data_IF_365289320201
#
_entry.id   IF_365289320201
#
_cell.length_a   1.000
_cell.length_b   1.000
_cell.length_c   1.000
_cell.angle_alpha   90.00
_cell.angle_beta   90.00
_cell.angle_gamma   90.00
#
_symmetry.space_group_name_H-M   'P 1'
#
loop_
_entity.id
_entity.type
_entity.pdbx_description
1 polymer ?
#
# COMPACT_ATOMS: atom_id res chain seq x y z
N UNK A 1 -2.01 16.51 5.46
CA UNK A 1 -1.44 15.44 6.65
C UNK A 1 -0.02 14.70 6.17
N UNK A 2 0.71 14.22 7.34
CA UNK A 2 1.32 13.80 7.07
C UNK A 2 1.48 11.92 7.44
N UNK A 3 2.09 11.20 6.61
CA UNK A 3 1.91 9.88 6.65
C UNK A 3 3.46 9.17 6.47
N UNK A 4 3.19 8.43 7.22
CA UNK A 4 4.59 7.76 7.17
C UNK A 4 4.48 6.04 6.54
N UNK A 5 5.25 5.91 5.72
CA UNK A 5 4.62 4.28 4.64
C UNK A 5 6.17 3.66 5.25
N UNK A 6 5.90 2.32 5.70
CA UNK A 6 6.88 1.42 5.73
C UNK A 6 6.54 0.77 4.52
N UNK A 7 7.50 -0.12 3.81
CA UNK A 7 7.29 -1.45 2.54
C UNK A 7 8.17 -2.20 3.24
N UNK A 8 7.82 -4.12 2.31
CA UNK A 8 8.28 -4.98 2.79
C UNK A 8 9.29 -4.82 1.54
N UNK A 9 10.82 -4.96 2.27
CA UNK A 9 11.93 -5.61 1.34
C UNK A 9 11.76 -6.77 0.32
N UNK A 10 11.95 -6.67 -0.57
CA UNK A 10 11.57 -7.47 -1.84
C UNK A 10 12.78 -7.93 -2.60
N UNK A 11 14.25 -6.91 -2.65
CA UNK A 11 15.25 -7.62 -3.33
C UNK A 11 16.31 -7.12 -2.54
N UNK A 12 17.55 -7.68 -2.80
CA UNK A 12 19.02 -7.17 -2.65
C UNK A 12 19.09 -5.72 -2.71
N UNK A 13 18.89 -5.17 -3.84
CA UNK A 13 18.86 -3.68 -3.98
C UNK A 13 17.85 -2.91 -3.26
N UNK A 14 16.86 -3.46 -2.59
CA UNK A 14 15.97 -2.60 -1.80
C UNK A 14 16.46 -2.16 -0.39
N UNK A 15 17.64 -3.26 0.28
CA UNK A 15 18.61 -2.81 1.50
C UNK A 15 19.52 -1.97 1.12
N UNK A 16 19.53 -1.47 0.04
CA UNK A 16 20.33 0.17 -0.13
C UNK A 16 19.92 1.56 -0.18
N UNK A 17 18.12 1.05 -0.32
CA UNK A 17 17.18 2.04 0.25
C UNK A 17 16.14 2.21 1.52
N UNK A 18 15.96 3.52 1.68
CA UNK A 18 14.65 3.30 3.13
C UNK A 18 13.91 2.87 2.42
N UNK A 19 13.32 1.76 3.06
CA UNK A 19 11.91 0.72 3.17
C UNK A 19 11.22 2.19 3.42
N UNK A 20 11.43 3.09 4.63
CA UNK A 20 10.23 4.41 5.16
C UNK A 20 10.32 5.00 4.18
N UNK A 21 9.70 5.63 4.52
CA UNK A 21 9.29 7.46 3.97
C UNK A 21 8.37 8.07 4.49
N UNK A 22 8.28 9.50 4.71
CA UNK A 22 7.39 10.22 4.89
C UNK A 22 6.81 11.43 3.73
N UNK A 23 5.25 10.96 3.88
CA UNK A 23 4.50 11.68 3.05
C UNK A 23 4.03 12.77 3.13
N UNK A 24 3.88 14.22 2.78
CA UNK A 24 3.01 15.32 2.83
C UNK A 24 1.93 15.33 1.92
N UNK A 25 0.97 14.96 2.39
CA UNK A 25 -0.62 14.75 1.02
C UNK A 25 -1.61 15.37 1.58
N UNK A 26 -2.69 15.49 0.70
CA UNK A 26 -4.11 16.23 1.13
C UNK A 26 -4.59 15.41 2.19
N UNK A 27 -5.60 15.83 2.98
CA UNK A 27 -6.69 15.31 3.48
C UNK A 27 -7.76 14.34 2.48
N UNK A 28 -7.71 14.53 1.53
CA UNK A 28 -8.92 14.21 0.53
C UNK A 28 -8.05 13.22 0.15
N UNK A 29 -6.83 12.66 0.32
CA UNK A 29 -5.92 11.17 -0.75
C UNK A 29 -6.72 10.20 -0.41
N UNK A 30 -7.50 9.46 -1.47
CA UNK A 30 -7.54 8.23 -1.58
C UNK A 30 -7.16 6.58 -1.57
N UNK A 31 -7.07 5.99 -1.14
CA UNK A 31 -6.31 4.75 -1.39
C UNK A 31 -5.49 4.44 -3.07
N UNK A 32 -6.54 5.01 -3.94
CA UNK A 32 -6.10 4.82 -5.49
C UNK A 32 -5.17 6.05 -5.38
N UNK A 33 -5.56 7.06 -4.82
CA UNK A 33 -4.56 8.32 -5.02
C UNK A 33 -2.87 7.94 -4.51
N UNK A 34 -3.39 7.24 -3.44
CA UNK A 34 -2.00 6.82 -2.68
C UNK A 34 -1.45 6.08 -3.57
N UNK A 35 -1.74 5.10 -4.11
CA UNK A 35 -1.10 4.10 -5.20
C UNK A 35 -0.11 4.61 -6.63
N UNK A 36 -0.80 5.44 -6.83
CA UNK A 36 -0.85 6.29 -8.06
C UNK A 36 0.25 7.27 -7.27
N UNK A 37 0.73 7.83 -5.91
CA UNK A 37 1.71 8.98 -5.70
C UNK A 37 2.63 7.91 -5.14
N UNK A 38 2.88 6.33 -4.69
CA UNK A 38 4.05 5.90 -4.66
C UNK A 38 4.66 5.26 -5.66
N UNK A 39 3.73 5.14 -6.58
CA UNK A 39 4.41 4.48 -8.19
C UNK A 39 5.42 5.51 -8.87
N UNK A 40 4.49 6.86 -8.76
CA UNK A 40 4.97 8.06 -9.46
C UNK A 40 6.17 8.14 -8.76
N UNK A 41 6.62 8.30 -7.29
CA UNK A 41 7.36 8.33 -6.84
C UNK A 41 8.79 7.31 -6.72
N UNK A 42 8.70 6.07 -7.15
CA UNK A 42 9.26 4.73 -7.65
C UNK A 42 9.41 4.31 -5.65
N UNK A 43 8.39 4.40 -5.57
CA UNK A 43 8.59 3.59 -3.73
C UNK A 43 8.11 2.69 -3.95
N UNK A 44 7.39 1.82 -4.55
CA UNK A 44 7.19 0.83 -5.11
C UNK A 44 8.33 -0.03 -5.37
N UNK A 45 8.94 -1.04 -5.39
CA UNK A 45 9.89 -1.48 -6.18
C UNK A 45 9.76 -2.25 -7.14
N UNK A 46 10.40 -1.69 -8.48
CA UNK A 46 10.38 -2.94 -9.81
C UNK A 46 10.30 -4.33 -9.45
N UNK A 47 9.89 -5.28 -10.06
CA UNK A 47 9.98 -6.25 -10.21
C UNK A 47 9.66 -7.32 -11.90
N UNK A 48 10.21 -8.09 -11.86
CA UNK A 48 10.98 -8.43 -13.45
C UNK A 48 9.62 -9.60 -13.61
N UNK A 49 9.00 -8.80 -14.75
CA UNK A 49 7.41 -9.30 -14.99
C UNK A 49 6.02 -8.26 -14.79
N UNK A 50 6.43 -7.77 -13.88
CA UNK A 50 5.45 -6.99 -12.99
C UNK A 50 4.26 -7.87 -12.67
N UNK A 51 3.67 -8.72 -12.13
CA UNK A 51 2.67 -9.42 -11.64
C UNK A 51 3.03 -9.63 -10.54
N UNK A 52 2.82 -8.75 -9.73
CA UNK A 52 2.88 -8.60 -7.97
C UNK A 52 1.85 -7.79 -7.75
N UNK A 53 1.19 -7.90 -6.39
CA UNK A 53 0.39 -7.08 -6.09
C UNK A 53 1.12 -6.44 -4.65
N UNK A 54 0.10 -5.13 -4.27
CA UNK A 54 1.11 -4.36 -2.95
C UNK A 54 -0.26 -4.33 -2.42
N UNK A 55 -0.62 -4.40 -0.87
CA UNK A 55 -1.49 -4.09 0.18
C UNK A 55 -0.97 -2.83 1.11
N UNK A 56 -1.87 -2.26 1.02
CA UNK A 56 -1.68 -1.31 2.03
C UNK A 56 -2.68 -1.63 2.95
N UNK A 57 -1.89 -1.38 4.47
CA UNK A 57 -2.39 -1.53 5.67
C UNK A 57 -1.76 -0.82 6.66
N UNK A 58 -2.76 -0.40 8.19
CA UNK A 58 -2.10 -0.01 9.38
C UNK A 58 -2.69 -0.83 10.47
N UNK A 59 -2.31 -0.30 11.94
CA UNK A 59 -2.84 -1.32 12.34
C UNK A 59 -4.35 -1.93 12.77
N UNK A 60 -4.99 -0.85 12.03
CA UNK A 60 -6.57 -1.63 12.08
C UNK A 60 -7.07 -2.54 11.27
N UNK A 61 -5.79 -2.90 9.94
CA UNK A 61 -6.13 -3.78 9.19
C UNK A 61 -6.07 -3.89 7.90
N UNK A 62 -6.18 -4.28 6.97
CA UNK A 62 -5.76 -4.01 5.48
C UNK A 62 -6.99 -3.07 5.04
N UNK A 63 -6.54 -2.54 3.90
CA UNK A 63 -6.99 -0.94 3.39
C UNK A 63 -7.55 -1.02 1.86
N UNK A 64 -6.54 -1.53 1.17
CA UNK A 64 -6.91 -1.85 -0.21
C UNK A 64 -5.14 -2.15 -0.51
N UNK A 65 -5.44 -2.34 -1.97
CA UNK A 65 -4.56 -3.61 -2.73
C UNK A 65 -4.45 -2.70 -3.63
N UNK A 66 -2.83 -2.76 -4.60
CA UNK A 66 -2.63 -2.13 -5.63
C UNK A 66 -2.17 -3.65 -7.15
N UNK A 67 -2.55 -3.71 -7.75
CA UNK A 67 -2.44 -5.01 -8.82
C UNK A 67 -1.26 -4.24 -10.19
N UNK A 68 0.29 -4.49 -10.35
CA UNK A 68 0.66 -3.95 -10.61
C UNK A 68 0.92 -4.37 -12.63
N UNK A 69 -0.15 -5.41 -12.78
CA UNK A 69 -0.16 -5.82 -13.87
C UNK A 69 -1.46 -5.45 -14.47
N UNK A 70 -2.46 -4.57 -13.87
CA UNK A 70 -3.56 -4.47 -14.53
C UNK A 70 -4.02 -2.89 -14.17
N UNK A 71 -2.94 -2.32 -13.13
CA UNK A 71 -3.45 -1.12 -12.65
C UNK A 71 -4.43 -1.44 -11.89
N UNK A 72 -5.02 -2.48 -11.05
CA UNK A 72 -6.14 -2.78 -10.67
C UNK A 72 -5.87 -1.83 -8.88
N UNK A 73 -7.23 -0.81 -8.55
CA UNK A 73 -6.71 -0.66 -6.74
C UNK A 73 -8.32 -1.04 -6.46
N UNK A 74 -8.23 -2.10 -5.33
CA UNK A 74 -9.27 -2.51 -4.28
C UNK A 74 -9.51 -1.49 -3.51
N UNK A 75 -11.02 -1.13 -3.11
CA UNK A 75 -11.28 0.27 -2.48
C UNK A 75 -10.83 1.12 -2.55
N UNK A 76 -10.43 1.64 -3.98
CA UNK A 76 -10.16 3.08 -4.28
C UNK A 76 -10.76 4.18 -4.20
N UNK A 77 -12.01 4.37 -3.14
CA UNK A 77 -12.53 5.21 -2.92
C UNK A 77 -12.04 5.71 -1.42
N UNK A 78 -11.89 4.82 -0.95
CA UNK A 78 -11.51 5.01 0.61
C UNK A 78 -10.48 5.97 0.94
N UNK A 79 -10.88 7.04 1.89
CA UNK A 79 -10.15 7.79 2.56
C UNK A 79 -8.73 7.36 3.37
N UNK A 80 -7.63 7.65 2.94
CA UNK A 80 -6.60 7.55 4.10
C UNK A 80 -6.75 8.27 5.11
N UNK A 81 -6.85 9.64 5.79
CA UNK A 81 -7.64 10.21 6.65
C UNK A 81 -8.14 9.40 7.34
N UNK A 82 -9.65 9.00 6.70
CA UNK A 82 -10.39 8.21 7.77
C UNK A 82 -9.61 6.90 8.44
N UNK A 83 -9.05 6.37 7.90
CA UNK A 83 -8.65 5.20 8.37
C UNK A 83 -7.39 5.41 9.19
N UNK A 84 -6.62 6.69 9.36
CA UNK A 84 -5.59 6.99 10.23
C UNK A 84 -6.57 7.60 11.12
N UNK A 85 -7.73 8.53 11.32
CA UNK A 85 -8.83 8.12 12.70
C UNK A 85 -9.05 7.23 12.67
N UNK A 86 -9.90 6.28 12.44
CA UNK A 86 -9.88 4.79 13.05
C UNK A 86 -8.65 4.33 13.93
N UNK A 87 -7.40 4.29 13.27
CA UNK A 87 -6.46 3.93 13.90
C UNK A 87 -6.20 5.42 15.57
N UNK A 88 -6.70 5.70 15.50
CA UNK A 88 -6.36 7.07 16.71
C UNK A 88 -5.37 8.00 16.09
N UNK A 89 -5.77 8.15 15.30
CA UNK A 89 -4.87 9.53 14.27
C UNK A 89 -3.31 8.82 13.86
N UNK A 90 -2.82 7.44 14.48
CA UNK A 90 -1.60 6.77 13.64
C UNK A 90 -1.36 7.13 12.58
N UNK A 91 -0.02 8.14 12.14
CA UNK A 91 0.12 8.34 10.69
C UNK A 91 0.73 7.30 10.48
N UNK A 92 1.12 5.72 10.77
CA UNK A 92 2.02 4.71 10.33
C UNK A 92 0.99 3.35 9.33
N UNK A 93 1.33 3.66 8.35
CA UNK A 93 0.82 2.93 7.22
C UNK A 93 1.95 1.92 6.86
N UNK A 94 2.10 0.56 6.11
CA UNK A 94 2.19 -0.38 5.64
C UNK A 94 2.10 -1.03 4.30
N UNK A 95 2.91 -1.23 3.53
CA UNK A 95 2.81 -1.69 2.15
C UNK A 95 3.45 -2.98 2.04
N UNK A 96 2.40 -4.09 1.99
CA UNK A 96 3.00 -5.59 2.04
C UNK A 96 2.96 -6.07 0.49
N UNK A 97 3.85 -6.44 0.44
CA UNK A 97 4.23 -7.12 -1.10
C UNK A 97 3.68 -8.61 -1.04
N UNK A 98 2.80 -8.92 -2.32
CA UNK A 98 2.64 -10.24 -2.52
C UNK A 98 3.16 -10.63 -3.84
N UNK A 99 3.98 -11.61 -3.85
CA UNK A 99 4.36 -12.34 -5.44
C UNK A 99 3.68 -12.86 -6.51
N UNK A 100 2.65 -13.60 -5.53
CA UNK A 100 1.28 -13.78 -6.06
C UNK A 100 -0.16 -13.42 -5.97
N UNK A 101 -0.54 -12.78 -7.16
CA UNK A 101 -1.72 -11.49 -6.90
C UNK A 101 -2.92 -12.02 -6.54
N UNK A 102 -3.15 -13.88 -6.80
CA UNK A 102 -4.45 -14.18 -6.77
C UNK A 102 -4.35 -14.30 -5.17
N UNK A 103 -3.30 -14.48 -4.59
CA UNK A 103 -3.16 -14.93 -2.83
C UNK A 103 -3.58 -14.07 -2.09
N UNK A 104 -3.28 -12.41 -2.97
CA UNK A 104 -3.12 -11.27 -2.36
C UNK A 104 -5.04 -10.81 -2.15
N UNK A 105 -5.70 -11.18 -3.54
CA UNK A 105 -6.91 -11.05 -3.48
C UNK A 105 -7.74 -12.03 -2.44
N UNK A 106 -7.33 -13.60 -2.44
CA UNK A 106 -8.06 -14.12 -1.35
C UNK A 106 -7.84 -14.11 -0.21
N UNK A 107 -6.81 -13.72 0.50
CA UNK A 107 -6.52 -13.06 1.65
C UNK A 107 -7.47 -11.51 2.12
N UNK A 108 -7.86 -11.31 1.29
CA UNK A 108 -8.59 -9.84 1.51
C UNK A 108 -10.15 -10.27 1.36
N UNK A 109 -10.73 -11.23 0.80
CA UNK A 109 -11.89 -11.92 1.35
C UNK A 109 -11.51 -12.68 1.95
N UNK A 110 -10.80 -13.30 2.91
CA UNK A 110 -10.77 -14.56 3.95
C UNK A 110 -10.58 -13.78 5.17
N UNK A 111 -11.76 -13.19 5.75
CA UNK A 111 -11.95 -12.67 6.93
C UNK A 111 -13.54 -12.78 7.08
N UNK A 112 -13.91 -14.28 6.76
CA UNK A 112 -15.41 -14.94 6.83
C UNK A 112 -15.14 -16.60 6.94
N UNK A 113 -14.39 -17.30 8.12
CA UNK A 113 -14.54 -18.26 8.42
C UNK A 113 -15.11 -18.96 9.74
#
# INVERSE_FOLDING_TARGET
MKIIVDRNSVCAGDDVYNHEMTFEVPESLTVAEFFDLVESHGFLAAIVGNDVAWGLQNRTGKIGEYFTKTGEVTHPEVSIKDKMDEAGGDPHFFVRYYSNPEWARENSNGGQA
#
